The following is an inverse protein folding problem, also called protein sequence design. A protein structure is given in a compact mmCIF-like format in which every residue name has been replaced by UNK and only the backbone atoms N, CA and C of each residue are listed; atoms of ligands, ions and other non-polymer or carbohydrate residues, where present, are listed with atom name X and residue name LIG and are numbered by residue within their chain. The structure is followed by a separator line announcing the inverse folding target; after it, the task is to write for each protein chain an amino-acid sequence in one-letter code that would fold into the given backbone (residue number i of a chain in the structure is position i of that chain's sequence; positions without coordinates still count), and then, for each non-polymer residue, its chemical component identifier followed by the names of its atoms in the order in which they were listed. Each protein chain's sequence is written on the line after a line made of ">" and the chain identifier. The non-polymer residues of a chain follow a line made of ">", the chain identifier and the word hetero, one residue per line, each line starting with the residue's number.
data_IF_640282197362
#
_entry.id   IF_640282197362
#
_cell.length_a   1.000
_cell.length_b   1.000
_cell.length_c   1.000
_cell.angle_alpha   90.00
_cell.angle_beta   90.00
_cell.angle_gamma   90.00
#
_symmetry.space_group_name_H-M   'P 1'
#
loop_
_entity.id
_entity.type
_entity.pdbx_description
1 polymer ?
#
# COMPACT_ATOMS: atom_id res chain seq x y z
N UNK A 1 24.68 14.99 -7.11
CA UNK A 1 23.79 14.30 -6.37
C UNK A 1 23.41 13.07 -6.13
N UNK A 2 24.98 12.41 -5.26
CA UNK A 2 24.65 11.07 -5.23
C UNK A 2 23.34 10.02 -5.46
N UNK A 3 23.86 8.89 -6.57
CA UNK A 3 22.71 8.40 -6.85
C UNK A 3 22.24 7.02 -6.01
N UNK A 4 23.67 6.90 -5.15
CA UNK A 4 23.71 5.89 -4.46
C UNK A 4 23.17 6.37 -3.10
N UNK A 5 22.38 7.12 -2.80
CA UNK A 5 21.74 7.57 -1.42
C UNK A 5 20.86 7.03 -1.67
N UNK A 6 19.88 6.26 0.28
CA UNK A 6 18.83 6.36 -0.26
C UNK A 6 18.20 7.61 1.14
N UNK A 7 16.84 7.73 0.45
CA UNK A 7 16.02 8.76 1.68
C UNK A 7 14.87 8.60 2.14
N UNK A 8 14.36 9.48 2.85
CA UNK A 8 12.99 9.39 3.19
C UNK A 8 12.66 10.59 2.93
N UNK A 9 11.40 10.70 2.10
CA UNK A 9 10.69 12.16 1.77
C UNK A 9 9.02 11.92 2.39
N UNK A 10 8.73 13.07 3.82
CA UNK A 10 8.06 13.15 4.57
C UNK A 10 7.21 14.10 4.04
N UNK A 11 5.92 14.41 3.11
CA UNK A 11 4.88 15.16 2.55
C UNK A 11 3.91 15.08 3.78
N UNK A 12 3.67 16.32 4.02
CA UNK A 12 2.35 16.36 5.21
C UNK A 12 0.91 17.12 4.08
N UNK A 13 -0.12 17.02 4.97
CA UNK A 13 -0.70 17.37 3.78
C UNK A 13 -1.14 18.85 4.39
N UNK A 14 -1.54 19.83 2.70
CA UNK A 14 -0.95 20.86 2.78
C UNK A 14 -2.53 21.76 2.73
N UNK A 15 -3.75 20.53 3.13
CA UNK A 15 -4.97 21.48 3.09
C UNK A 15 -5.43 20.94 1.77
N UNK A 16 -5.00 20.81 0.72
CA UNK A 16 -5.78 20.29 -0.80
C UNK A 16 -6.14 19.01 0.01
N UNK A 17 -7.89 18.81 -0.99
CA UNK A 17 -8.52 17.54 -1.27
C UNK A 17 -7.93 16.42 -1.69
N UNK A 18 -6.70 16.42 -1.60
CA UNK A 18 -5.60 15.34 -2.85
C UNK A 18 -4.92 15.19 -2.24
N UNK A 19 -4.23 15.53 -1.44
CA UNK A 19 -2.71 16.09 0.04
C UNK A 19 -2.99 15.51 0.89
N UNK A 20 -3.52 13.84 0.92
CA UNK A 20 -2.85 13.07 2.14
C UNK A 20 -1.15 12.75 2.31
N UNK A 21 -1.42 13.13 3.51
CA UNK A 21 0.15 12.77 4.38
C UNK A 21 0.69 11.32 3.81
N UNK A 22 1.98 11.42 2.95
CA UNK A 22 2.71 10.37 2.84
C UNK A 22 4.26 10.47 3.29
N UNK A 23 4.81 9.33 3.51
CA UNK A 23 6.39 9.45 3.36
C UNK A 23 6.73 8.48 2.18
N UNK A 24 7.77 8.62 1.10
CA UNK A 24 8.69 8.13 0.18
C UNK A 24 10.12 7.13 0.88
N UNK A 25 9.99 5.93 0.48
CA UNK A 25 11.34 5.56 0.65
C UNK A 25 11.76 4.90 -0.73
N UNK A 26 12.90 6.00 -0.59
CA UNK A 26 13.44 5.66 -2.13
C UNK A 26 14.87 5.02 -1.56
N UNK A 27 15.13 3.77 -2.77
CA UNK A 27 16.37 3.11 -2.52
C UNK A 27 17.46 3.52 -3.15
N UNK A 28 18.50 2.81 -3.34
CA UNK A 28 19.94 3.49 -3.86
C UNK A 28 20.21 4.30 -5.39
N UNK A 29 19.17 3.93 -6.13
CA UNK A 29 18.82 5.06 -6.92
C UNK A 29 17.73 6.03 -6.95
N UNK A 30 17.65 7.10 -8.08
CA UNK A 30 16.71 8.10 -7.95
C UNK A 30 15.48 8.13 -8.72
N UNK A 31 15.61 6.17 -9.35
CA UNK A 31 14.55 6.51 -10.40
C UNK A 31 13.38 6.14 -9.37
N UNK A 32 12.15 7.08 -10.15
CA UNK A 32 10.70 6.50 -9.37
C UNK A 32 10.34 5.16 -9.40
N UNK A 33 10.81 3.94 -9.84
CA UNK A 33 10.54 2.70 -9.80
C UNK A 33 11.12 2.00 -8.44
N UNK A 34 12.12 3.09 -7.83
CA UNK A 34 12.91 2.44 -7.17
C UNK A 34 12.31 2.66 -5.33
N UNK A 35 10.96 3.59 -5.46
CA UNK A 35 10.28 3.75 -4.65
C UNK A 35 8.98 3.46 -3.58
N UNK A 36 9.06 3.09 -2.43
CA UNK A 36 7.90 2.63 -1.84
C UNK A 36 7.23 3.94 -1.12
N UNK A 37 5.77 4.02 -1.27
CA UNK A 37 5.07 5.46 -0.60
C UNK A 37 4.39 4.96 0.17
N UNK A 38 4.77 5.26 1.10
CA UNK A 38 3.46 4.82 2.21
C UNK A 38 2.41 5.90 2.60
N UNK A 39 0.89 5.61 2.45
CA UNK A 39 0.08 6.65 1.92
C UNK A 39 -1.14 6.86 2.81
N UNK A 40 -1.41 7.78 3.32
CA UNK A 40 -2.53 7.78 4.12
C UNK A 40 -3.77 8.97 3.74
N UNK A 41 -4.94 6.96 2.83
CA UNK A 41 -6.00 7.86 2.19
C UNK A 41 -7.67 7.57 2.99
N UNK A 42 -8.38 8.31 2.67
CA UNK A 42 -9.48 8.50 3.48
C UNK A 42 -10.56 8.74 1.88
N UNK A 43 -11.30 7.99 2.46
CA UNK A 43 -12.91 8.28 1.33
C UNK A 43 -13.98 9.10 1.63
N UNK A 44 -14.09 9.71 2.84
CA UNK A 44 -15.09 10.48 3.89
C UNK A 44 -15.58 9.65 4.84
N UNK A 45 -15.72 8.02 5.11
CA UNK A 45 -15.73 7.16 6.07
C UNK A 45 -14.55 6.14 6.71
N UNK A 46 -14.04 5.87 5.22
CA UNK A 46 -12.80 4.75 6.33
C UNK A 46 -11.05 5.41 6.24
N UNK A 47 -10.07 4.81 6.81
CA UNK A 47 -9.04 5.61 6.73
C UNK A 47 -8.12 4.21 6.24
N UNK A 48 -7.26 4.35 5.17
CA UNK A 48 -6.61 3.30 5.04
C UNK A 48 -5.25 3.82 4.51
N UNK A 49 -4.48 2.91 5.67
CA UNK A 49 -3.02 3.22 5.30
C UNK A 49 -2.23 1.88 4.29
N UNK A 50 -1.89 2.70 3.19
CA UNK A 50 -1.40 2.05 1.55
C UNK A 50 -0.37 2.32 1.66
N UNK A 51 0.56 0.80 1.03
CA UNK A 51 2.12 0.65 0.61
C UNK A 51 1.79 0.69 -1.03
N UNK A 52 2.35 1.87 -1.42
CA UNK A 52 2.46 1.65 -2.57
C UNK A 52 3.87 1.87 -3.49
N UNK A 53 4.00 0.89 -4.26
CA UNK A 53 5.01 0.65 -5.58
C UNK A 53 4.82 0.96 -6.98
N UNK A 54 5.84 0.38 -8.02
CA UNK A 54 5.77 0.87 -9.19
C UNK A 54 4.54 0.89 -9.69
N UNK A 55 4.47 -0.29 -9.51
CA UNK A 55 2.90 -0.66 -10.65
C UNK A 55 1.23 -0.55 -9.43
N UNK A 56 1.65 0.01 -8.66
CA UNK A 56 0.28 0.30 -7.24
C UNK A 56 0.64 -0.25 -6.46
N UNK A 57 -0.88 -0.20 -5.57
CA UNK A 57 -1.16 -0.40 -4.02
C UNK A 57 -0.07 -2.19 -4.21
N UNK A 58 0.60 -1.92 -3.11
CA UNK A 58 1.35 -3.53 -2.52
C UNK A 58 0.21 -4.12 -1.49
N UNK A 59 0.22 -3.81 -0.69
CA UNK A 59 -0.58 -3.82 0.95
C UNK A 59 -1.46 -2.84 1.37
N UNK A 60 -2.43 -3.33 2.16
CA UNK A 60 -2.75 -2.22 2.70
C UNK A 60 -3.40 -2.79 3.97
N UNK A 61 -3.71 -1.54 5.13
CA UNK A 61 -4.74 -1.78 6.28
C UNK A 61 -5.87 -0.69 6.24
N UNK A 62 -6.91 -0.68 6.43
CA UNK A 62 -7.91 -0.24 6.41
C UNK A 62 -8.54 -0.69 7.56
N UNK A 63 -9.44 0.52 8.66
CA UNK A 63 -9.71 0.92 9.70
C UNK A 63 -11.78 0.57 9.22
N UNK A 64 -11.29 -0.59 8.57
CA UNK A 64 -12.84 -0.91 7.96
C UNK A 64 -13.66 -1.70 9.25
N UNK A 65 -14.15 -1.52 9.66
CA UNK A 65 -15.17 -2.50 10.61
C UNK A 65 -15.99 -3.76 9.86
N UNK A 66 -16.30 -3.22 8.47
CA UNK A 66 -17.32 -4.33 7.98
C UNK A 66 -16.92 -4.80 6.84
N UNK A 67 -15.64 -5.08 6.77
CA UNK A 67 -15.04 -5.35 4.77
C UNK A 67 -13.56 -5.80 6.01
N UNK A 68 -13.13 -5.47 4.50
CA UNK A 68 -11.32 -6.26 4.49
C UNK A 68 -10.54 -5.04 5.18
N UNK A 69 -9.89 -6.10 6.17
CA UNK A 69 -8.99 -5.10 7.42
C UNK A 69 -7.74 -4.71 6.87
N UNK A 70 -6.77 -5.81 6.02
CA UNK A 70 -5.65 -5.97 5.62
C UNK A 70 -5.48 -6.79 3.67
N UNK A 71 -4.91 -6.17 3.42
CA UNK A 71 -4.85 -7.05 2.00
C UNK A 71 -3.14 -6.90 0.87
N UNK A 72 -2.70 -7.68 0.91
CA UNK A 72 -1.81 -7.65 -0.07
C UNK A 72 -2.15 -8.25 -1.92
N UNK A 73 -1.50 -7.31 -2.64
CA UNK A 73 -2.03 -7.22 -3.76
C UNK A 73 -0.87 -8.03 -4.85
N UNK A 74 -1.32 -8.78 -5.85
CA UNK A 74 -0.11 -9.04 -7.13
C UNK A 74 0.05 -7.53 -7.85
N UNK A 75 0.82 -7.97 -8.79
CA UNK A 75 1.21 -6.52 -9.79
C UNK A 75 0.52 -5.86 -10.79
N UNK A 76 -0.95 -6.84 -10.61
CA UNK A 76 -2.03 -6.28 -11.53
C UNK A 76 -2.84 -5.35 -10.44
N UNK A 77 -2.82 -5.58 -8.89
CA UNK A 77 -3.26 -4.56 -8.07
C UNK A 77 -4.91 -5.57 -7.46
N UNK A 78 -4.90 -7.09 -7.87
CA UNK A 78 -5.89 -7.97 -7.35
C UNK A 78 -4.84 -8.67 -5.96
N UNK A 79 -6.14 -8.65 -5.06
CA UNK A 79 -5.66 -9.16 -3.72
C UNK A 79 -5.31 -10.28 -3.83
N UNK A 80 -3.71 -10.95 -3.26
CA UNK A 80 -3.95 -12.59 -2.90
C UNK A 80 -3.16 -12.91 -1.81
N UNK A 81 -3.95 -11.63 -0.76
CA UNK A 81 -4.34 -12.45 0.11
C UNK A 81 -4.89 -11.27 0.91
N UNK A 82 -6.03 -11.36 1.55
CA UNK A 82 -6.99 -11.13 2.30
C UNK A 82 -7.52 -11.01 3.38
N UNK A 83 -7.96 -10.00 4.67
CA UNK A 83 -8.12 -10.45 6.11
C UNK A 83 -9.16 -9.48 6.33
N UNK A 84 -10.64 -9.88 6.70
CA UNK A 84 -11.82 -9.27 7.09
C UNK A 84 -11.92 -8.74 8.38
N UNK A 85 -12.70 -8.01 8.50
CA UNK A 85 -13.22 -7.82 9.99
C UNK A 85 -13.77 -8.89 10.63
N UNK A 86 -14.14 -9.93 10.69
CA UNK A 86 -14.84 -11.29 11.26
C UNK A 86 -13.78 -11.86 10.96
N UNK A 87 -12.73 -11.92 10.47
CA UNK A 87 -11.24 -12.92 10.75
C UNK A 87 -11.67 -13.61 9.61
N UNK A 88 -12.23 -13.99 8.62
CA UNK A 88 -12.30 -14.78 8.07
C UNK A 88 -10.91 -14.43 7.06
N UNK A 89 -9.64 -15.09 6.67
CA UNK A 89 -9.14 -15.02 5.54
C UNK A 89 -9.13 -15.92 3.89
N UNK A 90 -8.96 -14.83 3.53
CA UNK A 90 -8.84 -15.62 1.99
C UNK A 90 -7.18 -15.66 1.29
N UNK A 91 -7.39 -16.38 0.86
CA UNK A 91 -6.09 -16.76 -0.16
C UNK A 91 -6.19 -17.38 -1.61
N UNK A 92 -5.63 -16.75 -2.63
CA UNK A 92 -5.74 -16.37 -3.70
C UNK A 92 -7.18 -16.88 -4.58
N UNK A 93 -8.12 -16.21 -3.98
CA UNK A 93 -9.25 -15.94 -4.07
C UNK A 93 -9.75 -15.98 -5.60
N UNK A 94 -8.96 -14.83 -6.39
CA UNK A 94 -9.29 -14.26 -7.58
C UNK A 94 -8.43 -14.83 -9.07
N UNK A 95 -6.96 -15.08 -7.92
CA UNK A 95 -6.17 -15.66 -9.08
C UNK A 95 -5.12 -16.21 -8.30
N UNK A 96 -3.94 -17.19 -9.06
CA UNK A 96 -2.68 -17.51 -8.30
C UNK A 96 -2.85 -18.76 -7.47
N UNK A 97 -1.72 -18.70 -7.82
CA UNK A 97 -2.02 -20.49 -6.55
C UNK A 97 -1.76 -20.18 -5.12
N UNK A 98 -2.21 -21.50 -3.74
CA UNK A 98 -1.18 -21.57 -2.42
C UNK A 98 0.02 -22.18 -2.52
N UNK A 99 0.98 -22.05 -2.45
CA UNK A 99 2.26 -23.33 -1.81
C UNK A 99 2.22 -23.97 -0.28
N UNK A 100 2.26 -24.79 -0.11
CA UNK A 100 2.28 -25.55 0.69
C UNK A 100 3.51 -26.54 0.86
N UNK A 101 4.51 -26.46 1.21
CA UNK A 101 5.65 -27.69 1.56
C UNK A 101 6.84 -26.94 1.90
#
# INVERSE_FOLDING_TARGET
>A
MALTDKDILITPNDGSSTADPKQEFTGASSSASDKITLETQFDGSITTLSFDGSAGQLFSISNDLTGTIFAVNDSAGIPSLEIDNDGEIRLAEFSGNVGIG
#
